data_IF_126774464598
#
_entry.id   IF_126774464598
#
_cell.length_a   1.000
_cell.length_b   1.000
_cell.length_c   1.000
_cell.angle_alpha   90.00
_cell.angle_beta   90.00
_cell.angle_gamma   90.00
#
_symmetry.space_group_name_H-M   'P 1'
#
loop_
_entity.id
_entity.type
_entity.pdbx_description
1 polymer ?
#
# COMPACT_ATOMS: atom_id res chain seq x y z
N UNK A 1 -3.15 -3.85 1.05
CA UNK A 1 -3.19 -3.64 -0.45
C UNK A 1 -2.49 -2.56 -0.67
N UNK A 2 -1.36 -2.27 -1.78
CA UNK A 2 -0.76 -1.27 -1.51
C UNK A 2 -1.73 -0.59 -2.73
N UNK A 3 -1.80 0.68 -2.85
CA UNK A 3 -2.27 1.95 -4.01
C UNK A 3 -1.64 1.38 -5.65
N UNK A 4 -2.53 1.45 -6.54
CA UNK A 4 -2.90 1.76 -7.87
C UNK A 4 -3.17 2.32 -8.98
N UNK A 5 -3.51 3.73 -7.99
CA UNK A 5 -4.04 4.46 -9.07
C UNK A 5 -3.29 4.97 -10.11
N UNK A 6 -3.75 5.03 -11.06
CA UNK A 6 -2.40 4.91 -12.88
C UNK A 6 -2.53 3.84 -13.38
N UNK A 7 -2.76 2.54 -12.66
CA UNK A 7 -2.37 1.47 -13.33
C UNK A 7 -3.65 1.20 -14.19
N UNK A 8 -3.27 0.40 -15.17
CA UNK A 8 -4.68 0.46 -16.54
C UNK A 8 -5.74 -0.42 -15.99
N UNK A 9 -5.73 -1.13 -14.82
CA UNK A 9 -7.04 -1.66 -14.27
C UNK A 9 -7.41 -1.10 -13.22
N UNK A 10 -6.88 -0.39 -12.95
CA UNK A 10 -7.31 0.70 -11.59
C UNK A 10 -8.86 1.35 -11.79
N UNK A 11 -9.49 1.14 -11.36
CA UNK A 11 -11.20 1.75 -11.35
C UNK A 11 -11.43 2.14 -9.81
N UNK A 12 -12.51 3.07 -9.46
CA UNK A 12 -13.02 3.47 -7.78
C UNK A 12 -13.80 2.15 -7.83
N UNK A 13 -14.37 1.58 -8.13
CA UNK A 13 -14.97 0.44 -7.06
C UNK A 13 -14.16 -0.67 -6.66
N UNK A 14 -12.99 -0.96 -7.66
CA UNK A 14 -11.98 -1.97 -6.98
C UNK A 14 -11.01 -1.11 -5.83
N UNK A 15 -10.97 -0.08 -6.25
CA UNK A 15 -10.62 1.04 -4.88
C UNK A 15 -10.97 0.98 -3.58
N UNK A 16 -12.21 1.23 -4.02
CA UNK A 16 -13.29 1.21 -2.81
C UNK A 16 -12.83 0.09 -2.16
N UNK A 17 -12.61 -1.58 -2.65
CA UNK A 17 -12.58 -2.25 -2.29
C UNK A 17 -11.44 -2.77 -1.49
N UNK A 18 -10.30 -2.06 -2.16
CA UNK A 18 -8.97 -1.93 -1.35
C UNK A 18 -8.98 -1.28 -0.62
N UNK A 19 -10.14 -0.20 0.08
CA UNK A 19 -10.00 0.77 1.16
C UNK A 19 -10.76 -0.03 2.07
N UNK A 20 -11.78 -1.13 1.79
CA UNK A 20 -12.31 -1.92 2.95
C UNK A 20 -11.50 -2.72 3.62
N UNK A 21 -10.92 -3.49 2.72
CA UNK A 21 -9.57 -4.84 3.44
C UNK A 21 -8.61 -4.04 3.90
N UNK A 22 -8.17 -2.92 3.68
CA UNK A 22 -7.07 -2.81 4.25
C UNK A 22 -7.52 -2.19 5.55
N UNK A 23 -9.09 -1.41 5.43
CA UNK A 23 -9.53 -1.17 6.84
C UNK A 23 -9.66 -2.39 8.23
N UNK A 24 -10.17 -3.78 7.05
CA UNK A 24 -10.65 -4.41 7.65
C UNK A 24 -9.13 -5.15 8.29
N UNK A 25 -8.12 -5.28 7.43
CA UNK A 25 -6.85 -5.31 8.40
C UNK A 25 -6.48 -4.97 9.32
N UNK A 26 -6.98 -3.40 9.29
CA UNK A 26 -6.34 -2.11 10.27
C UNK A 26 -7.30 -2.72 11.80
N UNK A 27 -8.24 -3.12 11.57
CA UNK A 27 -9.94 -3.06 12.97
C UNK A 27 -9.90 -4.46 13.19
N UNK A 28 -9.19 -5.34 12.70
CA UNK A 28 -9.64 -7.23 13.24
C UNK A 28 -9.22 -7.18 14.32
N UNK A 29 -9.30 -8.38 15.05
CA UNK A 29 -8.61 -8.85 16.07
C UNK A 29 -8.99 -10.20 16.03
N UNK A 30 -9.01 -10.49 14.52
CA UNK A 30 -8.65 -12.31 14.41
C UNK A 30 -7.31 -12.58 13.74
N UNK A 31 -6.58 -11.76 13.74
CA UNK A 31 -4.94 -11.63 13.20
C UNK A 31 -4.29 -11.03 14.32
N UNK A 32 -2.59 -11.79 14.49
CA UNK A 32 -2.25 -11.03 15.68
C UNK A 32 -1.32 -9.65 15.48
N UNK A 33 -1.38 -9.42 14.16
CA UNK A 33 -0.73 -8.25 13.90
C UNK A 33 -0.99 -7.78 12.02
N UNK A 34 -0.49 -7.09 11.63
CA UNK A 34 -0.17 -6.89 10.22
C UNK A 34 1.03 -5.39 9.76
N UNK A 35 0.88 -5.79 8.86
CA UNK A 35 2.12 -4.92 8.04
C UNK A 35 1.39 -3.43 7.27
N UNK A 36 1.29 -2.50 7.89
CA UNK A 36 0.64 -1.40 6.45
C UNK A 36 1.35 -0.83 5.40
N UNK A 37 1.24 -1.61 3.98
CA UNK A 37 2.13 -1.31 3.54
C UNK A 37 1.20 0.07 2.77
N UNK A 38 0.31 -0.05 2.44
CA UNK A 38 -0.58 1.24 2.10
C UNK A 38 -0.22 2.32 2.64
N UNK A 39 -0.54 2.37 4.17
CA UNK A 39 0.17 3.89 3.97
C UNK A 39 2.01 3.71 4.35
N UNK A 40 2.66 2.75 3.99
CA UNK A 40 3.93 2.89 4.41
C UNK A 40 4.40 3.94 3.09
N UNK A 41 3.97 3.39 1.49
CA UNK A 41 4.30 3.83 0.43
C UNK A 41 3.58 4.64 -0.54
N UNK A 42 2.29 5.25 -0.14
CA UNK A 42 0.94 5.75 -0.90
C UNK A 42 1.61 7.48 -0.61
N UNK A 43 1.22 7.78 -1.35
CA UNK A 43 1.81 9.27 -1.64
C UNK A 43 0.48 10.30 -0.16
N UNK A 44 0.89 11.12 0.24
CA UNK A 44 0.06 11.25 1.83
C UNK A 44 -0.83 12.85 1.01
N UNK A 45 -0.60 12.94 -0.12
CA UNK A 45 -1.67 14.03 -1.18
C UNK A 45 -2.67 13.56 -2.01
N UNK A 46 -2.34 12.06 -2.09
CA UNK A 46 -3.17 11.15 -2.91
C UNK A 46 -3.15 9.83 -2.40
N UNK A 47 -3.96 9.36 -1.41
CA UNK A 47 -3.55 8.33 -0.98
C UNK A 47 -4.31 6.77 -1.98
N UNK A 48 -4.12 7.51 -2.99
CA UNK A 48 -5.32 6.26 -3.80
C UNK A 48 -3.90 5.85 -4.61
N UNK A 49 -2.82 6.41 -4.30
CA UNK A 49 -1.47 6.43 -5.68
C UNK A 49 -0.02 5.75 -4.40
N UNK A 50 0.61 5.03 -5.71
CA UNK A 50 2.05 4.96 -4.50
C UNK A 50 2.71 6.58 -4.87
N UNK A 51 3.21 7.02 -3.94
CA UNK A 51 4.25 7.92 -3.84
C UNK A 51 5.44 7.69 -4.94
N UNK A 52 5.40 8.99 -5.90
CA UNK A 52 6.32 8.76 -7.05
C UNK A 52 7.56 7.88 -6.35
N UNK A 53 8.47 8.14 -5.82
CA UNK A 53 9.91 7.94 -5.57
C UNK A 53 9.48 5.94 -5.31
N UNK A 54 8.54 5.80 -5.09
CA UNK A 54 8.19 4.35 -4.41
C UNK A 54 7.73 3.88 -5.52
N UNK A 55 7.12 4.27 -6.69
CA UNK A 55 6.64 3.69 -8.11
C UNK A 55 7.47 3.39 -8.66
N UNK A 56 7.70 2.07 -9.46
CA UNK A 56 8.38 1.42 -10.50
C UNK A 56 8.23 2.87 -11.96
N UNK A 57 6.77 3.31 -12.11
CA UNK A 57 6.62 3.93 -13.02
C UNK A 57 5.56 3.37 -13.93
N UNK A 58 5.02 1.74 -13.25
CA UNK A 58 3.51 1.91 -14.28
C UNK A 58 2.57 1.71 -13.25
N UNK A 59 2.52 2.25 -12.14
CA UNK A 59 1.68 2.54 -11.09
C UNK A 59 1.25 1.05 -10.50
N UNK A 60 1.89 0.36 -10.49
CA UNK A 60 1.63 -0.98 -9.83
C UNK A 60 2.42 -1.55 -8.69
N UNK A 61 3.71 -1.62 -10.06
CA UNK A 61 5.20 -2.73 -8.89
C UNK A 61 6.08 -1.40 -8.59
N UNK A 62 6.57 -1.64 -7.03
CA UNK A 62 7.52 -0.64 -6.57
C UNK A 62 8.19 -0.88 -6.98
N UNK A 63 9.21 0.50 -6.75
CA UNK A 63 10.44 0.36 -7.20
C UNK A 63 11.46 0.08 -6.38
N UNK A 64 12.89 0.19 -6.50
CA UNK A 64 14.07 -0.22 -6.09
C UNK A 64 13.96 0.43 -4.12
N UNK A 65 13.26 1.43 -4.31
CA UNK A 65 13.05 2.70 -3.12
C UNK A 65 12.01 1.97 -2.25
N UNK A 66 10.77 1.74 -3.03
CA UNK A 66 9.12 1.43 -2.78
C UNK A 66 9.26 -0.07 -2.04
N UNK A 67 10.55 -1.16 -2.41
CA UNK A 67 10.69 -2.48 -1.70
C UNK A 67 11.50 -2.30 -0.62
N UNK A 68 12.37 -1.20 -0.31
CA UNK A 68 13.31 -1.26 0.52
C UNK A 68 12.26 -0.21 1.92
N UNK A 69 11.38 0.31 1.57
CA UNK A 69 10.57 0.93 2.47
C UNK A 69 9.52 -0.35 2.99
N UNK A 70 9.24 -1.31 2.06
CA UNK A 70 8.02 -1.62 2.57
C UNK A 70 9.03 -2.91 3.52
N UNK A 71 10.18 -3.50 2.83
CA UNK A 71 10.90 -4.75 3.62
C UNK A 71 11.53 -3.48 5.29
N UNK A 72 11.35 -2.00 5.36
CA UNK A 72 11.50 -1.32 6.96
C UNK A 72 10.72 -1.47 8.16
N UNK A 73 9.34 -1.61 6.78
CA UNK A 73 8.03 -2.02 7.46
C UNK A 73 7.90 -3.29 8.29
N UNK A 74 8.39 -4.22 7.67
CA UNK A 74 8.47 -5.77 7.59
C UNK A 74 9.77 -5.77 9.16
N UNK A 75 10.70 -5.14 8.94
CA UNK A 75 11.73 -5.30 9.94
C UNK A 75 11.25 -4.42 11.44
N UNK A 76 10.78 -3.52 11.45
CA UNK A 76 9.72 -2.64 12.44
C UNK A 76 8.92 -3.45 13.18
N UNK A 77 7.86 -4.05 12.36
CA UNK A 77 7.28 -5.20 12.71
C UNK A 77 7.61 -6.47 13.84
N UNK A 78 9.07 -6.85 13.02
CA UNK A 78 9.94 -7.98 13.89
C UNK A 78 10.33 -7.64 15.29
N UNK A 79 10.69 -6.07 15.36
CA UNK A 79 11.28 -6.09 16.87
C UNK A 79 10.02 -5.74 18.28
#
# INVERSE_FOLDING_TARGET
IAPIKGWRTYDEPRNEIRHKVNDWIRTTNEIDGFIDIDKAIRDSEDIDRMLPIYDYGDHLHPSVYGAKRMAEEFLNFLK
#
